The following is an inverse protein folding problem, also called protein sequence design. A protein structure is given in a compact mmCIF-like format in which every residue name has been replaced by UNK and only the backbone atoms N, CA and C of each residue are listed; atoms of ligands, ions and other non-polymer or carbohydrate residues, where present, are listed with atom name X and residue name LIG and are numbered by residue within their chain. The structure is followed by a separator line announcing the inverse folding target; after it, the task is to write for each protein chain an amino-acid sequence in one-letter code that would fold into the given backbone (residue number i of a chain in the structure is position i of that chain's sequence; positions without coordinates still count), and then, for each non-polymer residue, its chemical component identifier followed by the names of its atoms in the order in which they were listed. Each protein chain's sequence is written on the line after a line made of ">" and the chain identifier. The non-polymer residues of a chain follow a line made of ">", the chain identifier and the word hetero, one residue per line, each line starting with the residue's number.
data_IF_563151204596
#
_entry.id   IF_563151204596
#
_cell.length_a   1.000
_cell.length_b   1.000
_cell.length_c   1.000
_cell.angle_alpha   90.00
_cell.angle_beta   90.00
_cell.angle_gamma   90.00
#
_symmetry.space_group_name_H-M   'P 1'
#
loop_
_entity.id
_entity.type
_entity.pdbx_description
1 polymer ?
#
# COMPACT_ATOMS: atom_id res chain seq x y z
N UNK A 1 1.33 -32.43 -2.49
CA UNK A 1 0.49 -30.70 -3.08
C UNK A 1 -0.72 -30.84 -3.36
N UNK A 2 -1.98 -30.10 -3.15
CA UNK A 2 -2.70 -30.47 -3.73
C UNK A 2 -3.39 -29.20 -4.05
N UNK A 3 -3.81 -28.81 -5.91
CA UNK A 3 -3.96 -28.09 -6.28
C UNK A 3 -5.06 -28.02 -7.40
N UNK A 4 -6.57 -27.01 -7.13
CA UNK A 4 -7.48 -27.22 -7.91
C UNK A 4 -8.25 -25.67 -8.11
N UNK A 5 -8.65 -25.65 -9.44
CA UNK A 5 -9.30 -24.53 -9.85
C UNK A 5 -11.14 -24.78 -9.83
N UNK A 6 -11.99 -23.64 -9.07
CA UNK A 6 -13.26 -23.67 -9.25
C UNK A 6 -13.89 -22.41 -9.97
N UNK A 7 -15.21 -23.02 -10.61
CA UNK A 7 -15.84 -21.82 -11.04
C UNK A 7 -14.60 -21.50 -12.33
N UNK A 8 -15.30 -19.94 -12.61
CA UNK A 8 -15.14 -19.13 -14.42
C UNK A 8 -14.13 -18.40 -13.64
N UNK A 9 -12.84 -17.99 -14.51
CA UNK A 9 -11.77 -17.20 -14.60
C UNK A 9 -12.65 -15.74 -15.46
N UNK A 10 -13.22 -16.11 -16.45
CA UNK A 10 -13.97 -15.71 -17.17
C UNK A 10 -15.09 -15.97 -17.83
N UNK A 11 -16.24 -15.24 -17.37
CA UNK A 11 -17.32 -15.25 -17.53
C UNK A 11 -18.09 -15.14 -19.00
N UNK A 12 -17.63 -14.34 -19.79
CA UNK A 12 -17.62 -13.73 -20.87
C UNK A 12 -17.41 -14.96 -22.50
N UNK A 13 -16.26 -15.73 -21.65
CA UNK A 13 -15.66 -16.71 -22.48
C UNK A 13 -16.16 -18.22 -22.02
N UNK A 14 -16.69 -18.29 -21.38
CA UNK A 14 -16.46 -19.70 -19.99
C UNK A 14 -15.24 -20.32 -19.81
N UNK A 15 -14.16 -19.38 -19.68
CA UNK A 15 -12.75 -19.19 -19.64
C UNK A 15 -12.46 -20.29 -17.68
N UNK A 16 -12.27 -21.31 -17.81
CA UNK A 16 -12.33 -21.92 -15.76
C UNK A 16 -11.22 -21.51 -15.55
N UNK A 17 -11.82 -21.26 -14.50
CA UNK A 17 -10.12 -21.18 -13.28
C UNK A 17 -9.41 -22.75 -13.20
N UNK A 18 -7.87 -22.55 -13.08
CA UNK A 18 -7.02 -23.48 -12.80
C UNK A 18 -5.89 -22.79 -11.81
N UNK A 19 -5.04 -23.84 -11.46
CA UNK A 19 -4.38 -23.50 -10.60
C UNK A 19 -3.21 -22.36 -11.17
N UNK A 20 -3.39 -22.59 -12.22
CA UNK A 20 -2.22 -21.24 -12.79
C UNK A 20 -3.25 -19.43 -13.38
N UNK A 21 -4.42 -19.50 -12.66
CA UNK A 21 -5.46 -18.59 -12.97
C UNK A 21 -4.69 -17.46 -12.22
N UNK A 22 -4.31 -16.13 -12.58
CA UNK A 22 -4.05 -15.10 -11.71
C UNK A 22 -5.25 -14.02 -10.94
N UNK A 23 -5.14 -13.99 -9.76
CA UNK A 23 -5.42 -13.20 -9.03
C UNK A 23 -5.19 -12.01 -8.48
N UNK A 24 -6.31 -10.43 -8.62
CA UNK A 24 -5.36 -9.50 -8.01
C UNK A 24 -5.50 -9.90 -6.58
N UNK A 25 -4.30 -10.13 -5.71
CA UNK A 25 -4.10 -10.15 -4.09
C UNK A 25 -4.18 -9.25 -3.36
N UNK A 26 -5.17 -8.00 -3.80
CA UNK A 26 -5.26 -7.02 -2.52
C UNK A 26 -4.21 -6.84 -1.76
N UNK A 27 -5.21 -6.69 -0.74
CA UNK A 27 -4.81 -6.71 0.74
C UNK A 27 -3.29 -7.60 1.03
N UNK A 28 -3.79 -8.50 0.64
CA UNK A 28 -2.53 -9.60 0.62
C UNK A 28 -1.08 -8.97 0.25
N UNK A 29 -0.88 -8.06 -0.72
CA UNK A 29 0.16 -7.49 -1.24
C UNK A 29 0.92 -7.26 -0.22
N UNK A 30 0.33 -6.60 1.30
CA UNK A 30 1.06 -6.06 2.41
C UNK A 30 1.95 -6.69 2.42
N UNK A 31 1.85 -8.06 3.19
CA UNK A 31 2.81 -8.87 3.41
C UNK A 31 4.24 -8.93 2.50
N UNK A 32 4.54 -8.49 1.43
CA UNK A 32 5.25 -9.09 0.10
C UNK A 32 6.03 -7.33 1.05
N UNK A 33 5.21 -5.93 1.02
CA UNK A 33 5.52 -5.01 1.81
C UNK A 33 6.15 -5.12 2.34
N UNK A 34 5.66 -5.53 3.47
CA UNK A 34 6.42 -5.78 5.11
C UNK A 34 7.86 -6.75 5.02
N UNK A 35 7.67 -7.41 3.97
CA UNK A 35 8.77 -8.24 3.95
C UNK A 35 10.10 -7.62 3.20
N UNK A 36 9.47 -6.58 2.13
CA UNK A 36 10.75 -5.52 2.32
C UNK A 36 11.03 -4.69 3.16
N UNK A 37 10.13 -4.05 4.04
CA UNK A 37 10.37 -3.43 5.21
C UNK A 37 11.53 -3.73 6.15
N UNK A 38 11.14 -5.03 6.18
CA UNK A 38 12.48 -5.77 7.20
C UNK A 38 14.03 -5.98 6.47
N UNK A 39 13.88 -6.37 5.25
CA UNK A 39 15.12 -5.95 4.67
C UNK A 39 15.73 -5.17 4.33
N UNK A 40 15.02 -3.77 4.38
CA UNK A 40 15.16 -2.07 3.99
C UNK A 40 15.76 -2.36 5.79
N UNK A 41 15.08 -2.35 6.86
CA UNK A 41 15.87 -2.58 8.33
C UNK A 41 17.43 -3.48 8.40
N UNK A 42 17.27 -4.67 8.08
CA UNK A 42 18.37 -5.53 8.15
C UNK A 42 19.74 -4.35 7.26
N UNK A 43 19.37 -3.77 5.85
CA UNK A 43 20.68 -3.11 5.58
C UNK A 43 20.44 -1.51 5.99
N UNK A 44 20.09 -1.22 7.39
CA UNK A 44 20.09 0.52 7.97
C UNK A 44 19.33 1.30 7.57
N UNK A 45 18.70 1.15 5.96
CA UNK A 45 18.50 1.97 5.13
C UNK A 45 16.97 2.47 5.28
N UNK A 46 16.08 1.87 6.16
CA UNK A 46 14.83 1.69 6.93
C UNK A 46 15.07 1.86 8.39
N UNK A 47 15.11 2.89 9.34
CA UNK A 47 14.55 2.65 10.92
C UNK A 47 13.17 3.03 11.29
N UNK A 48 12.34 2.03 11.27
CA UNK A 48 10.91 2.43 12.52
C UNK A 48 10.80 3.31 13.89
N UNK A 49 11.98 3.11 14.19
CA UNK A 49 11.54 4.32 15.28
C UNK A 49 11.71 5.80 14.85
N UNK A 50 12.24 6.36 13.59
CA UNK A 50 12.39 7.75 12.88
C UNK A 50 10.41 8.08 13.22
N UNK A 51 10.30 9.66 12.71
CA UNK A 51 9.38 9.50 12.00
C UNK A 51 9.31 9.90 10.68
N UNK A 52 8.13 9.31 10.04
CA UNK A 52 7.57 8.97 8.04
C UNK A 52 8.27 10.10 7.27
N UNK A 53 8.00 11.05 7.80
CA UNK A 53 8.99 12.19 7.23
C UNK A 53 10.20 12.16 6.63
N UNK A 54 11.28 10.94 7.86
CA UNK A 54 12.32 11.54 6.93
C UNK A 54 12.79 10.57 5.71
N UNK A 55 11.67 9.28 5.53
CA UNK A 55 11.37 8.70 4.10
C UNK A 55 10.40 9.42 3.34
N UNK A 56 9.12 10.40 3.39
CA UNK A 56 8.33 10.84 3.15
C UNK A 56 8.22 11.99 3.26
N UNK A 57 8.87 13.17 3.00
CA UNK A 57 8.64 14.81 3.14
C UNK A 57 7.69 15.11 2.65
N UNK A 58 6.94 15.14 1.66
CA UNK A 58 5.88 15.39 0.93
C UNK A 58 4.80 15.36 2.32
N UNK A 59 4.81 13.99 2.99
CA UNK A 59 3.69 13.57 4.02
C UNK A 59 3.25 14.95 4.84
N UNK A 60 1.95 15.36 4.92
CA UNK A 60 1.07 16.52 5.71
C UNK A 60 1.91 16.21 7.38
N UNK A 61 2.36 17.05 7.80
CA UNK A 61 2.65 17.47 9.35
C UNK A 61 1.00 17.15 9.71
N UNK A 62 0.86 16.44 11.24
CA UNK A 62 -0.03 16.37 12.19
C UNK A 62 0.36 16.70 13.66
N UNK A 63 -0.59 16.99 14.40
CA UNK A 63 0.22 17.62 15.43
C UNK A 63 0.55 16.87 16.58
N UNK A 64 0.60 15.29 16.08
CA UNK A 64 1.55 14.24 16.75
C UNK A 64 2.85 13.75 15.46
N UNK A 65 3.50 13.22 16.11
CA UNK A 65 4.78 12.53 15.18
C UNK A 65 4.32 11.21 15.11
N UNK A 66 4.72 10.86 13.82
CA UNK A 66 3.75 9.78 13.46
C UNK A 66 5.30 8.73 12.44
N UNK A 67 5.54 7.90 14.01
CA UNK A 67 6.69 7.02 13.34
C UNK A 67 6.53 6.14 12.39
N UNK A 68 7.38 5.64 11.63
CA UNK A 68 7.26 4.54 10.50
C UNK A 68 6.62 3.54 11.02
N UNK A 69 7.25 2.67 12.47
CA UNK A 69 6.51 1.66 12.74
C UNK A 69 5.18 1.51 12.93
N UNK A 70 4.48 2.62 13.22
CA UNK A 70 2.96 3.29 13.97
C UNK A 70 2.07 2.89 11.65
N UNK A 71 3.02 3.63 10.80
CA UNK A 71 2.75 3.42 9.64
C UNK A 71 2.34 1.95 9.38
N UNK A 72 3.23 1.25 9.40
CA UNK A 72 3.72 -0.20 8.95
C UNK A 72 2.58 -1.01 9.94
N UNK A 73 2.39 -0.57 11.51
CA UNK A 73 1.50 -1.87 11.70
C UNK A 73 0.00 -0.50 12.30
N UNK A 74 -0.77 -0.03 11.51
CA UNK A 74 -1.89 0.74 11.47
C UNK A 74 -2.53 1.52 12.62
N UNK A 75 -1.07 2.27 13.02
CA UNK A 75 -1.79 2.55 14.51
C UNK A 75 -1.46 4.09 14.51
N UNK A 76 -0.59 4.49 12.74
CA UNK A 76 -0.44 6.22 13.26
C UNK A 76 -1.62 7.22 12.92
N UNK A 77 -2.95 6.57 12.94
CA UNK A 77 -4.04 7.81 13.06
C UNK A 77 -4.35 8.41 11.61
N UNK A 78 -4.23 7.84 10.85
CA UNK A 78 -4.16 8.59 9.47
C UNK A 78 -5.63 7.75 8.86
N UNK A 79 -6.73 8.69 8.13
CA UNK A 79 -7.68 8.41 7.68
C UNK A 79 -7.73 7.24 6.61
N UNK A 80 -8.56 6.60 6.60
CA UNK A 80 -9.26 6.40 4.89
C UNK A 80 -8.87 6.93 4.03
N UNK A 81 -8.27 6.51 2.86
CA UNK A 81 -9.03 7.53 1.77
C UNK A 81 -10.21 7.76 1.06
N UNK A 82 -10.52 8.55 0.80
CA UNK A 82 -12.53 9.05 0.46
C UNK A 82 -12.67 8.99 -1.08
N UNK A 83 -13.20 8.79 -1.92
CA UNK A 83 -13.48 8.91 -3.09
C UNK A 83 -13.63 10.94 -3.66
N UNK A 84 -12.56 10.84 -4.34
CA UNK A 84 -12.18 12.58 -4.82
C UNK A 84 -10.95 13.03 -4.22
N UNK A 85 -10.45 12.40 -2.77
CA UNK A 85 -8.92 13.01 -2.60
C UNK A 85 -7.54 12.30 -3.94
N UNK A 86 -7.99 11.57 -4.52
CA UNK A 86 -7.04 11.76 -6.10
C UNK A 86 -7.36 12.77 -6.92
N UNK A 87 -8.89 13.54 -6.75
CA UNK A 87 -8.86 14.39 -7.69
C UNK A 87 -8.55 15.64 -6.89
N UNK A 88 -8.44 15.70 -5.89
CA UNK A 88 -8.01 16.81 -5.15
C UNK A 88 -6.63 17.29 -5.01
N UNK A 89 -5.98 15.80 -4.84
CA UNK A 89 -4.36 16.14 -4.86
C UNK A 89 -3.78 16.38 -6.46
N UNK A 90 -4.21 16.01 -7.80
CA UNK A 90 -4.19 16.10 -8.65
C UNK A 90 -4.60 17.56 -9.44
N UNK A 91 -5.63 18.60 -8.87
CA UNK A 91 -6.12 19.51 -8.80
C UNK A 91 -5.07 20.66 -8.16
N UNK A 92 -4.68 20.59 -6.84
CA UNK A 92 -3.14 20.64 -6.62
C UNK A 92 -2.20 21.08 -6.79
N UNK A 93 -1.63 20.26 -7.67
CA UNK A 93 -0.61 20.45 -8.59
C UNK A 93 -0.33 20.68 -9.94
N UNK A 94 -1.87 21.52 -10.09
CA UNK A 94 -1.77 22.45 -11.25
C UNK A 94 -2.06 23.95 -10.40
N UNK A 95 -2.45 23.91 -9.31
CA UNK A 95 -2.46 25.56 -9.11
C UNK A 95 -1.10 25.75 -8.50
N UNK A 96 0.06 24.99 -8.43
CA UNK A 96 1.25 25.19 -7.89
C UNK A 96 2.35 25.54 -8.94
N UNK A 97 1.78 26.59 -10.09
CA UNK A 97 2.81 27.10 -10.92
C UNK A 97 2.21 28.87 -10.58
N UNK A 98 3.02 29.41 -10.06
CA UNK A 98 2.83 31.25 -9.96
C UNK A 98 3.55 31.48 -8.80
#
# INVERSE_FOLDING_TARGET
>A
MWSKGFGLADVEHNGAVTPLTRFRLRSVSKVLTAAGLVRLMEACELDLDAPVQRYLPALPTKQWTVMARQRAGHSAGIRHYQSGDFSRLLKGLHTSKA
#
